data_IF_763136312357
#
_entry.id   IF_763136312357
#
_cell.length_a   1.000
_cell.length_b   1.000
_cell.length_c   1.000
_cell.angle_alpha   90.00
_cell.angle_beta   90.00
_cell.angle_gamma   90.00
#
_symmetry.space_group_name_H-M   'P 1'
#
loop_
_entity.id
_entity.type
_entity.pdbx_description
1 polymer ?
#
# COMPACT_ATOMS: atom_id res chain seq x y z
N UNK A 1 1.91 -32.81 36.86
CA UNK A 1 2.24 -31.40 36.56
C UNK A 1 1.73 -31.88 34.61
N UNK A 2 0.97 -30.71 34.77
CA UNK A 2 0.74 -30.99 33.53
C UNK A 2 1.71 -29.87 32.17
N UNK A 3 2.56 -30.92 31.43
CA UNK A 3 3.40 -29.52 30.42
C UNK A 3 2.54 -28.70 30.04
N UNK A 4 2.42 -27.55 30.06
CA UNK A 4 1.44 -26.57 28.51
C UNK A 4 2.39 -26.82 27.57
N UNK A 5 1.74 -27.37 26.53
CA UNK A 5 2.27 -27.00 25.25
C UNK A 5 2.03 -25.88 25.01
N UNK A 6 3.12 -24.94 24.44
CA UNK A 6 3.28 -23.82 24.17
C UNK A 6 3.01 -24.03 22.77
N UNK A 7 1.73 -23.66 22.06
CA UNK A 7 1.28 -23.78 20.51
C UNK A 7 2.22 -22.89 19.73
N UNK A 8 3.76 -23.00 19.15
CA UNK A 8 4.29 -21.91 18.26
C UNK A 8 3.28 -22.47 16.96
N UNK A 9 2.23 -21.51 16.95
CA UNK A 9 2.22 -20.75 15.44
C UNK A 9 3.08 -20.75 14.67
N UNK A 10 3.48 -20.93 13.81
CA UNK A 10 4.12 -20.47 12.78
C UNK A 10 3.77 -19.63 12.38
N UNK A 11 4.27 -18.14 12.48
CA UNK A 11 3.66 -17.26 12.41
C UNK A 11 4.26 -17.46 10.77
N UNK A 12 3.50 -16.98 9.91
CA UNK A 12 4.11 -16.72 8.52
C UNK A 12 4.50 -15.85 7.78
N UNK A 13 5.31 -14.83 7.38
CA UNK A 13 5.69 -13.22 7.16
C UNK A 13 5.65 -13.08 5.40
N UNK A 14 5.29 -12.14 5.37
CA UNK A 14 5.02 -12.12 3.89
C UNK A 14 6.04 -10.73 3.91
N UNK A 15 6.25 -10.28 3.23
CA UNK A 15 7.20 -8.58 2.70
C UNK A 15 6.46 -8.33 1.55
N UNK A 16 6.26 -7.11 1.05
CA UNK A 16 5.86 -6.60 0.15
C UNK A 16 6.68 -5.00 0.20
N UNK A 17 6.94 -4.57 -1.16
CA UNK A 17 8.11 -3.66 -1.77
C UNK A 17 6.19 -2.52 -2.03
N UNK A 18 6.70 -1.23 -1.33
CA UNK A 18 5.34 -0.39 -1.91
C UNK A 18 6.26 1.08 -2.12
N UNK A 19 5.49 1.65 -3.72
CA UNK A 19 6.02 2.28 -4.34
C UNK A 19 5.46 2.99 -5.03
N UNK A 20 4.86 4.42 -3.98
CA UNK A 20 4.44 5.51 -4.24
C UNK A 20 5.02 6.44 -5.43
N UNK A 21 3.97 6.85 -6.57
CA UNK A 21 4.35 7.00 -7.45
C UNK A 21 3.57 7.91 -8.29
N UNK A 22 3.95 8.86 -8.58
CA UNK A 22 3.22 10.13 -9.60
C UNK A 22 3.45 10.89 -10.61
N UNK A 23 2.74 10.95 -11.54
CA UNK A 23 2.50 10.29 -13.10
C UNK A 23 2.74 9.59 -13.71
N UNK A 24 2.89 9.63 -15.15
CA UNK A 24 2.29 8.29 -15.92
C UNK A 24 0.95 8.14 -15.81
N UNK A 25 0.69 7.45 -16.87
CA UNK A 25 0.35 5.74 -16.22
C UNK A 25 0.42 5.03 -15.21
N UNK A 26 -0.78 4.42 -14.94
CA UNK A 26 -0.63 3.03 -13.63
C UNK A 26 -0.13 1.80 -14.64
N UNK A 27 0.89 1.04 -14.35
CA UNK A 27 1.29 -0.32 -15.30
C UNK A 27 0.19 -1.66 -14.17
N UNK A 28 0.40 -2.51 -14.40
CA UNK A 28 -0.43 -3.32 -14.51
C UNK A 28 -0.72 -3.69 -12.94
N UNK A 29 0.49 -3.40 -12.10
CA UNK A 29 0.87 -3.36 -10.44
C UNK A 29 0.53 -2.41 -9.88
N UNK A 30 -0.05 -1.04 -10.89
CA UNK A 30 -0.84 0.17 -10.21
C UNK A 30 -1.62 0.58 -10.05
N UNK A 31 -2.02 0.97 -9.01
CA UNK A 31 -3.28 0.97 -8.18
C UNK A 31 -3.87 2.93 -7.72
N UNK A 32 -4.72 3.16 -8.64
CA UNK A 32 -4.47 4.75 -8.64
C UNK A 32 -5.35 5.25 -7.28
N UNK A 33 -5.29 5.80 -6.29
CA UNK A 33 -5.55 6.75 -5.26
C UNK A 33 -6.66 7.53 -5.72
N UNK A 34 -6.48 8.31 -7.14
CA UNK A 34 -7.49 9.14 -7.54
C UNK A 34 -9.11 9.07 -6.94
N UNK A 35 -9.51 10.10 -6.64
CA UNK A 35 -11.26 9.53 -6.28
C UNK A 35 -11.58 8.64 -5.32
N UNK A 36 -10.25 8.19 -4.77
CA UNK A 36 -10.51 7.19 -3.44
C UNK A 36 -11.19 8.24 -2.26
N UNK A 37 -10.54 7.58 -1.11
CA UNK A 37 -11.41 8.03 0.45
C UNK A 37 -9.39 7.91 0.94
N UNK A 38 -9.20 8.59 1.93
CA UNK A 38 -8.30 8.58 2.93
C UNK A 38 -8.85 7.29 3.81
N UNK A 39 -8.08 6.08 4.13
CA UNK A 39 -8.04 5.38 5.46
C UNK A 39 -9.17 5.77 6.84
N UNK A 40 -8.15 7.56 7.18
CA UNK A 40 -8.82 8.06 8.07
C UNK A 40 -9.97 9.24 8.23
N UNK A 41 -10.47 8.99 6.67
CA UNK A 41 -12.25 9.75 6.25
C UNK A 41 -13.00 9.18 7.40
N UNK A 42 -13.91 9.87 7.62
CA UNK A 42 -15.05 9.15 8.07
C UNK A 42 -16.17 8.35 7.05
N UNK A 43 -16.58 7.19 7.29
CA UNK A 43 -17.29 6.74 6.24
C UNK A 43 -18.38 6.88 5.91
N UNK A 44 -18.76 8.00 5.90
CA UNK A 44 -20.01 8.40 4.93
C UNK A 44 -20.18 8.48 3.93
N UNK A 45 -19.53 8.31 3.08
CA UNK A 45 -19.00 8.27 1.90
C UNK A 45 -18.96 6.98 1.12
N UNK A 46 -19.75 6.78 -0.17
CA UNK A 46 -19.89 6.11 -0.99
C UNK A 46 -19.07 5.94 -1.55
N UNK A 47 -17.66 6.05 -1.57
CA UNK A 47 -16.44 6.08 -2.34
C UNK A 47 -15.51 5.13 -2.09
N UNK A 48 -14.97 3.74 -2.44
CA UNK A 48 -13.98 3.08 -1.99
C UNK A 48 -12.41 3.49 -1.24
N UNK A 49 -12.26 3.04 0.16
CA UNK A 49 -11.25 3.70 0.57
C UNK A 49 -9.72 3.25 0.13
N UNK A 50 -8.86 3.94 0.23
CA UNK A 50 -7.59 3.74 -0.79
C UNK A 50 -6.76 2.63 0.31
N UNK A 51 -7.42 1.87 1.97
CA UNK A 51 -6.87 1.00 2.27
C UNK A 51 -7.38 -0.40 1.86
N UNK A 52 -8.05 -0.25 0.55
CA UNK A 52 -8.53 -1.63 0.11
C UNK A 52 -7.27 -1.76 -1.25
N UNK A 53 -6.43 -0.60 -1.32
CA UNK A 53 -5.21 -1.35 -2.42
C UNK A 53 -3.89 -2.07 -1.36
N UNK A 54 -3.75 -1.98 -0.29
CA UNK A 54 -2.62 -2.40 0.54
C UNK A 54 -3.10 -2.19 1.82
N UNK A 55 -2.77 -3.64 2.69
CA UNK A 55 -2.94 -3.22 4.13
C UNK A 55 -1.76 -2.25 4.58
N UNK A 56 -1.51 -1.28 4.17
CA UNK A 56 -0.34 -0.12 4.71
C UNK A 56 -0.14 -0.06 6.32
N UNK A 57 0.74 -0.12 7.43
CA UNK A 57 0.69 0.49 7.96
C UNK A 57 0.07 1.83 8.62
N UNK A 58 -0.25 2.34 9.72
CA UNK A 58 -0.61 3.60 10.23
C UNK A 58 0.31 4.65 9.45
N UNK A 59 0.97 4.77 10.02
CA UNK A 59 2.26 6.08 9.48
C UNK A 59 2.48 6.15 7.62
N UNK A 60 2.34 5.19 7.22
CA UNK A 60 2.43 5.00 5.96
C UNK A 60 1.01 5.69 5.16
N UNK A 61 -0.32 5.80 5.87
CA UNK A 61 -0.85 6.34 5.41
C UNK A 61 -1.28 7.43 5.64
N UNK A 62 -0.46 8.71 6.92
CA UNK A 62 -0.49 9.67 7.21
C UNK A 62 0.40 10.42 5.80
N UNK A 63 1.58 9.90 5.79
CA UNK A 63 2.61 10.16 4.58
C UNK A 63 1.96 10.36 3.67
N UNK A 64 0.92 9.33 2.98
CA UNK A 64 0.14 9.62 1.70
C UNK A 64 -0.77 11.06 1.60
N UNK A 65 -1.23 11.07 2.36
CA UNK A 65 -2.51 11.94 2.90
C UNK A 65 -2.11 13.38 2.72
N UNK A 66 -0.62 13.40 2.91
CA UNK A 66 0.24 14.66 2.95
C UNK A 66 0.49 15.32 1.76
N UNK A 67 0.26 14.12 0.39
CA UNK A 67 0.18 14.66 -1.16
C UNK A 67 -0.98 14.66 -1.55
N UNK A 68 -2.04 14.97 -1.10
CA UNK A 68 -3.50 14.69 -1.48
C UNK A 68 -3.60 13.59 -2.28
N UNK A 69 -3.44 12.73 -2.12
CA UNK A 69 -4.04 11.36 -3.50
C UNK A 69 -4.42 11.08 -4.20
N UNK A 70 -5.83 11.79 -3.40
CA UNK A 70 -7.22 11.47 -3.34
C UNK A 70 -8.50 12.30 -4.53
N UNK A 71 -7.56 13.53 -4.67
CA UNK A 71 -8.33 14.03 -5.54
C UNK A 71 -8.57 13.65 -6.85
N UNK A 72 -9.44 14.11 -7.55
CA UNK A 72 -10.06 13.75 -8.55
C UNK A 72 -9.47 13.76 -9.65
N UNK A 73 -8.14 14.80 -9.73
CA UNK A 73 -7.29 14.93 -10.40
C UNK A 73 -5.78 14.53 -10.37
N UNK A 74 -5.41 14.03 -8.79
CA UNK A 74 -4.59 13.45 -8.37
C UNK A 74 -3.87 12.33 -9.39
N UNK A 75 -2.77 12.40 -9.82
CA UNK A 75 -1.61 11.52 -10.91
C UNK A 75 -0.98 10.47 -9.68
N UNK A 76 -0.79 10.56 -8.69
CA UNK A 76 -0.83 9.69 -7.93
C UNK A 76 -1.06 8.34 -7.76
N UNK A 77 -0.49 7.02 -7.61
CA UNK A 77 -0.80 5.89 -7.29
C UNK A 77 0.23 5.12 -6.87
N UNK A 78 -0.05 3.56 -5.83
CA UNK A 78 1.02 3.20 -5.58
C UNK A 78 0.98 1.49 -6.48
N UNK A 79 1.93 1.10 -6.22
CA UNK A 79 2.87 -0.36 -6.96
C UNK A 79 3.22 -0.73 -5.63
N UNK A 80 2.50 -2.26 -5.88
CA UNK A 80 2.59 -2.98 -4.57
C UNK A 80 3.74 -4.45 -4.99
N UNK A 81 4.65 -4.53 -4.95
CA UNK A 81 5.61 -5.80 -5.38
C UNK A 81 6.02 -6.76 -4.43
N UNK A 82 6.31 -8.13 -4.90
CA UNK A 82 6.67 -8.89 -3.84
C UNK A 82 8.22 -8.75 -3.61
N UNK A 83 8.11 -9.40 -2.36
CA UNK A 83 10.05 -8.63 -1.46
C UNK A 83 11.00 -9.77 -3.05
N UNK A 84 10.98 -10.04 -3.37
CA UNK A 84 11.65 -10.75 -4.68
C UNK A 84 11.51 -10.58 -6.18
N UNK A 85 10.39 -9.56 -6.49
CA UNK A 85 10.21 -9.66 -7.74
C UNK A 85 11.02 -7.75 -8.09
N UNK A 86 11.45 -8.09 -9.57
CA UNK A 86 12.56 -7.22 -9.67
C UNK A 86 11.07 -6.07 -9.99
N UNK A 87 11.22 -5.28 -9.20
CA UNK A 87 10.72 -3.73 -10.00
C UNK A 87 10.66 -3.62 -11.47
N UNK A 88 9.60 -3.37 -12.03
CA UNK A 88 9.95 -2.70 -13.84
C UNK A 88 10.06 -1.17 -13.85
N UNK A 89 10.55 -0.92 -14.88
CA UNK A 89 10.66 0.08 -14.87
C UNK A 89 9.95 1.45 -14.98
N UNK A 90 9.97 2.51 -14.15
CA UNK A 90 9.13 3.38 -14.36
C UNK A 90 8.37 3.49 -15.41
N UNK A 91 6.90 3.68 -15.65
CA UNK A 91 6.33 4.16 -16.78
C UNK A 91 6.78 5.31 -17.50
N UNK A 92 6.43 5.97 -18.82
CA UNK A 92 6.96 7.52 -19.06
C UNK A 92 6.48 8.66 -18.33
N UNK A 93 6.92 9.18 -17.59
CA UNK A 93 6.43 10.56 -17.34
C UNK A 93 6.27 10.31 -15.71
N UNK A 94 6.79 8.92 -14.84
CA UNK A 94 6.15 8.85 -14.12
C UNK A 94 7.72 9.14 -12.75
N UNK A 95 7.40 9.05 -11.89
CA UNK A 95 8.46 9.98 -11.28
C UNK A 95 8.28 9.26 -9.77
N UNK A 96 8.63 8.16 -9.11
CA UNK A 96 8.99 7.92 -7.80
C UNK A 96 8.90 8.86 -6.81
N UNK A 97 8.13 8.26 -5.74
CA UNK A 97 8.50 9.55 -4.71
C UNK A 97 8.86 9.33 -3.66
N UNK A 98 8.28 7.91 -3.04
CA UNK A 98 8.97 6.99 -1.74
C UNK A 98 8.69 5.85 -2.33
N UNK A 99 9.79 4.31 -1.48
CA UNK A 99 9.53 3.59 -1.62
C UNK A 99 9.79 2.88 0.02
N UNK A 100 8.70 1.76 0.66
CA UNK A 100 8.71 0.91 1.26
C UNK A 100 8.86 -0.36 1.48
N UNK A 101 9.67 -1.31 2.15
CA UNK A 101 9.22 -2.22 2.50
C UNK A 101 8.38 -2.94 3.34
N UNK A 102 7.04 -3.21 3.57
CA UNK A 102 5.97 -3.38 4.21
C UNK A 102 5.91 -5.18 4.74
N UNK A 103 6.58 -5.26 6.03
CA UNK A 103 6.45 -6.98 6.47
C UNK A 103 5.08 -7.17 7.32
N UNK A 104 4.13 -8.07 6.96
CA UNK A 104 3.23 -8.58 7.35
C UNK A 104 3.41 -10.28 8.16
N UNK A 105 2.75 -10.13 9.35
CA UNK A 105 2.42 -11.65 9.84
C UNK A 105 1.19 -11.43 9.89
N UNK A 106 0.87 -12.79 9.74
CA UNK A 106 -0.21 -13.59 9.88
C UNK A 106 -0.48 -14.87 11.21
N UNK A 107 -0.87 -14.34 11.72
CA UNK A 107 -1.47 -14.79 13.23
C UNK A 107 -2.52 -16.02 12.96
#
# INVERSE_FOLDING_TARGET
>A
MASSATYCASSEAYTEIVQVIKGGEPDEDGMPLAGRISPFSPTLRNRSCACTCAPLPYGFWEMLDRLNPYGDKSDIWLRVLGSNDQAPPLPDGAILIDTRRVTYQIA
#
